data_IF_779392047427
#
_entry.id   IF_779392047427
#
_cell.length_a   1.000
_cell.length_b   1.000
_cell.length_c   1.000
_cell.angle_alpha   90.00
_cell.angle_beta   90.00
_cell.angle_gamma   90.00
#
_symmetry.space_group_name_H-M   'P 1'
#
loop_
_entity.id
_entity.type
_entity.pdbx_description
1 polymer ?
#
# COMPACT_ATOMS: atom_id res chain seq x y z
N UNK A 1 -5.82 -15.55 10.15
CA UNK A 1 -6.25 -15.46 9.00
C UNK A 1 -7.35 -14.21 8.97
N UNK A 2 -8.17 -14.08 9.94
CA UNK A 2 -9.36 -13.18 9.99
C UNK A 2 -8.62 -11.96 9.98
N UNK A 3 -7.80 -11.17 10.42
CA UNK A 3 -7.68 -9.71 10.16
C UNK A 3 -7.13 -9.90 8.94
N UNK A 4 -6.35 -10.57 8.31
CA UNK A 4 -6.24 -10.46 6.44
C UNK A 4 -7.36 -10.30 5.56
N UNK A 5 -8.05 -11.14 6.11
CA UNK A 5 -9.73 -10.95 5.04
C UNK A 5 -10.28 -9.95 4.86
N UNK A 6 -10.02 -8.89 6.46
CA UNK A 6 -11.12 -7.99 6.09
C UNK A 6 -10.07 -6.96 5.79
N UNK A 7 -9.02 -6.78 6.03
CA UNK A 7 -7.99 -5.88 4.83
C UNK A 7 -8.18 -6.41 3.75
N UNK A 8 -8.08 -7.57 3.31
CA UNK A 8 -8.53 -7.23 1.51
C UNK A 8 -9.75 -6.76 1.01
N UNK A 9 -10.70 -7.15 1.62
CA UNK A 9 -12.18 -6.41 1.84
C UNK A 9 -12.42 -4.90 1.42
N UNK A 10 -11.07 -4.72 2.53
CA UNK A 10 -11.16 -3.08 3.01
C UNK A 10 -9.87 -2.38 1.55
N UNK A 11 -9.16 -3.35 1.23
CA UNK A 11 -8.83 -3.03 -0.03
C UNK A 11 -9.51 -3.35 -1.28
N UNK A 12 -9.93 -4.13 -1.51
CA UNK A 12 -11.08 -3.66 -2.52
C UNK A 12 -11.87 -2.62 -2.89
N UNK A 13 -12.37 -2.19 -1.76
CA UNK A 13 -13.36 -0.95 -1.63
C UNK A 13 -12.72 0.09 -2.12
N UNK A 14 -11.60 0.21 -1.00
CA UNK A 14 -10.50 1.50 -1.22
C UNK A 14 -9.86 1.39 -2.61
N UNK A 15 -10.14 0.45 -3.62
CA UNK A 15 -9.32 0.28 -5.02
C UNK A 15 -10.53 0.33 -5.67
N UNK A 16 -11.80 -0.16 -5.72
CA UNK A 16 -13.04 0.51 -6.27
C UNK A 16 -13.26 2.00 -6.45
N UNK A 17 -13.49 2.04 -5.04
CA UNK A 17 -13.89 3.70 -5.07
C UNK A 17 -12.61 4.85 -5.36
N UNK A 18 -11.31 4.09 -5.81
CA UNK A 18 -10.46 5.29 -6.09
C UNK A 18 -10.15 5.40 -7.81
N UNK A 19 -10.42 4.10 -8.44
CA UNK A 19 -11.24 3.90 -9.65
C UNK A 19 -11.83 4.41 -10.59
N UNK A 20 -13.16 4.26 -9.47
CA UNK A 20 -14.14 5.37 -10.00
C UNK A 20 -14.05 6.51 -9.83
N UNK A 21 -13.05 7.49 -8.79
CA UNK A 21 -13.02 8.85 -8.88
C UNK A 21 -12.31 9.03 -9.59
N UNK A 22 -11.06 8.29 -9.79
CA UNK A 22 -10.07 8.82 -10.99
C UNK A 22 -10.58 8.76 -12.66
N UNK A 23 -11.34 7.94 -12.99
CA UNK A 23 -11.73 7.78 -13.87
C UNK A 23 -13.48 9.04 -14.58
N UNK A 24 -13.89 9.71 -12.88
CA UNK A 24 -14.96 10.38 -13.32
C UNK A 24 -14.51 11.87 -13.24
N UNK A 25 -13.34 12.13 -12.50
CA UNK A 25 -12.75 13.25 -12.73
C UNK A 25 -12.21 13.62 -14.39
N UNK A 26 -12.85 14.84 -14.65
CA UNK A 26 -12.37 15.05 -16.07
C UNK A 26 -10.87 16.10 -15.58
N UNK A 27 -11.16 16.54 -14.80
CA UNK A 27 -10.45 18.30 -14.63
C UNK A 27 -9.59 17.67 -13.04
N UNK A 28 -8.67 16.87 -13.41
CA UNK A 28 -7.72 16.46 -12.02
C UNK A 28 -7.43 17.63 -11.15
N UNK A 29 -7.86 18.88 -11.03
CA UNK A 29 -7.83 19.47 -9.83
C UNK A 29 -8.66 19.78 -9.61
N UNK A 30 -9.41 20.46 -10.23
CA UNK A 30 -10.93 21.50 -9.81
C UNK A 30 -12.19 20.14 -9.49
N UNK A 31 -12.25 19.05 -10.07
CA UNK A 31 -13.50 18.19 -9.94
C UNK A 31 -13.56 17.51 -8.60
N UNK A 32 -14.40 17.44 -8.03
CA UNK A 32 -15.04 16.61 -7.02
C UNK A 32 -15.61 15.65 -7.18
N UNK A 33 -15.84 14.55 -6.18
CA UNK A 33 -16.42 13.56 -6.49
C UNK A 33 -16.51 13.58 -4.81
N UNK A 34 -18.34 12.92 -4.74
CA UNK A 34 -18.58 13.00 -3.29
C UNK A 34 -18.13 11.38 -2.78
N UNK A 35 -17.60 10.66 -3.42
CA UNK A 35 -16.86 9.21 -3.10
C UNK A 35 -15.97 9.15 -1.96
N UNK A 36 -15.35 10.36 -2.64
CA UNK A 36 -13.65 10.29 -1.85
C UNK A 36 -14.22 10.88 -0.66
N UNK A 37 -15.35 11.95 0.05
CA UNK A 37 -15.61 11.88 1.32
C UNK A 37 -15.91 10.93 1.75
N UNK A 38 -17.15 9.49 1.70
CA UNK A 38 -18.07 9.19 1.72
C UNK A 38 -16.68 7.78 2.22
N UNK A 39 -16.02 7.28 1.22
CA UNK A 39 -14.66 6.34 1.57
C UNK A 39 -13.78 6.99 2.82
N UNK A 40 -13.38 8.24 2.54
CA UNK A 40 -12.46 8.63 4.20
C UNK A 40 -12.91 8.57 5.10
N UNK A 41 -14.62 8.98 5.05
CA UNK A 41 -15.48 8.80 6.75
C UNK A 41 -15.25 7.40 7.29
N UNK A 42 -15.94 6.55 5.96
CA UNK A 42 -16.00 4.81 6.41
C UNK A 42 -14.73 4.35 6.83
N UNK A 43 -13.49 4.82 5.52
CA UNK A 43 -11.97 4.19 5.94
C UNK A 43 -11.17 4.37 7.17
N UNK A 44 -11.60 5.63 7.60
CA UNK A 44 -11.24 6.55 9.08
C UNK A 44 -11.10 5.13 10.36
N UNK A 45 -12.60 4.65 10.97
CA UNK A 45 -12.82 3.68 11.36
C UNK A 45 -11.81 2.58 11.45
N UNK A 46 -11.66 2.17 10.15
CA UNK A 46 -11.38 0.90 9.52
C UNK A 46 -9.64 1.26 10.19
N UNK A 47 -8.97 1.87 10.00
CA UNK A 47 -7.67 2.58 10.13
C UNK A 47 -7.43 2.06 11.78
N UNK A 48 -8.04 3.02 12.41
CA UNK A 48 -7.68 3.08 13.70
C UNK A 48 -7.88 0.92 14.22
N UNK A 49 -9.01 0.56 13.68
CA UNK A 49 -9.26 -0.99 14.09
C UNK A 49 -8.02 -1.74 13.30
N UNK A 50 -7.22 -1.09 12.24
CA UNK A 50 -6.31 -1.96 11.70
C UNK A 50 -5.43 -2.22 12.97
N UNK A 51 -4.74 -0.85 13.74
CA UNK A 51 -3.86 -0.26 14.41
C UNK A 51 -3.75 -0.99 15.57
N UNK A 52 -5.18 -0.88 16.10
CA UNK A 52 -5.38 -1.80 17.33
C UNK A 52 -5.56 -3.18 17.21
N UNK A 53 -5.27 -3.94 16.43
CA UNK A 53 -5.53 -5.40 15.91
C UNK A 53 -4.38 -5.61 15.81
N UNK A 54 -3.43 -4.83 15.09
CA UNK A 54 -1.88 -5.23 15.05
C UNK A 54 -1.22 -4.86 16.46
N UNK A 55 -1.27 -4.52 17.12
CA UNK A 55 -1.29 -4.42 18.36
C UNK A 55 -1.82 -5.66 19.52
N UNK A 56 -3.02 -5.87 19.44
CA UNK A 56 -3.32 -7.34 20.12
C UNK A 56 -2.50 -8.01 19.61
N UNK A 57 -2.57 -8.75 18.10
CA UNK A 57 -1.71 -9.85 17.53
C UNK A 57 -0.11 -9.76 18.28
N UNK A 58 0.50 -8.57 18.25
CA UNK A 58 1.79 -8.38 19.35
C UNK A 58 1.66 -9.07 20.94
N UNK A 59 0.41 -8.42 21.63
CA UNK A 59 0.35 -8.68 22.69
C UNK A 59 -0.35 -10.63 23.12
N UNK A 60 -0.74 -10.51 22.15
CA UNK A 60 -1.02 -11.72 22.41
C UNK A 60 0.19 -12.97 22.00
N UNK A 61 1.27 -12.66 21.87
CA UNK A 61 2.78 -13.71 20.79
C UNK A 61 3.50 -13.47 21.48
N UNK A 62 3.69 -12.04 22.49
CA UNK A 62 4.54 -11.67 23.58
C UNK A 62 4.22 -12.02 25.00
N UNK A 63 2.58 -12.43 25.08
CA UNK A 63 2.40 -12.28 26.53
C UNK A 63 2.76 -13.38 27.57
N UNK A 64 3.92 -13.81 27.70
CA UNK A 64 5.22 -14.66 28.35
C UNK A 64 5.73 -13.95 28.83
N UNK A 65 6.23 -12.63 28.61
CA UNK A 65 7.27 -12.19 28.95
C UNK A 65 7.57 -10.99 30.27
N UNK A 66 6.16 -10.57 30.28
CA UNK A 66 5.55 -9.67 31.46
C UNK A 66 5.92 -8.15 31.85
N UNK A 67 6.25 -7.59 30.64
CA UNK A 67 6.20 -5.95 30.74
C UNK A 67 5.76 -4.96 29.93
N UNK A 68 4.25 -4.30 30.38
CA UNK A 68 3.50 -3.65 29.79
C UNK A 68 4.32 -2.45 28.51
N UNK A 69 5.51 -1.97 29.18
CA UNK A 69 5.87 -0.88 28.54
C UNK A 69 6.73 -1.38 27.26
N UNK A 70 7.62 -2.19 27.95
CA UNK A 70 8.34 -2.82 27.06
C UNK A 70 8.24 -3.75 25.69
N UNK A 71 7.09 -4.34 26.13
CA UNK A 71 6.15 -4.77 24.83
C UNK A 71 5.63 -3.73 23.90
N UNK A 72 5.30 -2.57 24.32
CA UNK A 72 4.52 -1.77 23.61
C UNK A 72 5.54 -1.02 22.70
N UNK A 73 6.80 -0.76 23.30
CA UNK A 73 7.99 -0.29 22.27
C UNK A 73 8.56 -1.00 21.78
N UNK A 74 8.66 -3.03 21.97
CA UNK A 74 9.06 -3.85 20.81
C UNK A 74 8.16 -3.86 19.78
N UNK A 75 6.63 -3.47 20.11
CA UNK A 75 5.53 -3.96 18.56
C UNK A 75 5.93 -2.50 18.11
N UNK A 76 5.87 -1.06 18.47
CA UNK A 76 6.46 -0.50 17.99
C UNK A 76 7.32 -0.34 16.62
N UNK A 77 8.70 -0.56 17.78
CA UNK A 77 9.71 -0.75 16.96
C UNK A 77 9.60 -1.90 15.60
N UNK A 78 8.95 -3.34 15.98
CA UNK A 78 8.81 -4.23 14.66
C UNK A 78 7.65 -3.60 13.27
N UNK A 79 6.93 -2.73 14.23
CA UNK A 79 6.05 -2.76 12.86
C UNK A 79 6.04 -1.19 12.37
N UNK A 80 7.10 -0.84 12.80
CA UNK A 80 6.57 0.96 13.34
C UNK A 80 6.37 1.54 11.69
N UNK A 81 6.87 1.17 10.91
CA UNK A 81 6.36 1.84 9.35
C UNK A 81 4.88 1.81 8.93
N UNK A 82 4.63 0.31 9.21
CA UNK A 82 3.50 -0.13 9.02
C UNK A 82 2.30 0.93 9.89
N UNK A 83 2.64 1.09 11.48
CA UNK A 83 2.09 2.14 12.30
C UNK A 83 2.11 3.62 11.93
N UNK A 84 3.11 3.78 11.82
CA UNK A 84 3.31 5.02 11.20
C UNK A 84 2.42 5.62 9.87
N UNK A 85 2.21 4.56 8.82
CA UNK A 85 1.87 4.46 7.68
C UNK A 85 -0.32 4.77 8.26
N UNK A 86 -0.46 4.04 8.75
CA UNK A 86 -2.13 3.94 9.54
C UNK A 86 -2.40 5.19 10.05
N UNK A 87 -1.15 5.88 11.29
CA UNK A 87 -1.18 7.11 11.91
C UNK A 87 -1.48 7.84 11.51
N UNK A 88 -0.53 8.16 10.10
CA UNK A 88 -0.81 9.15 9.05
C UNK A 88 -2.08 9.43 8.39
N UNK A 89 -2.29 8.36 7.85
CA UNK A 89 -3.60 7.85 7.32
C UNK A 89 -4.96 8.84 8.14
N UNK A 90 -5.06 8.53 9.48
CA UNK A 90 -5.74 8.97 10.10
C UNK A 90 -5.80 10.38 11.10
N UNK A 91 -4.49 10.56 11.14
CA UNK A 91 -4.18 12.34 11.74
C UNK A 91 -3.78 12.77 10.83
N UNK A 92 -3.80 12.76 9.54
CA UNK A 92 -2.66 13.94 8.81
C UNK A 92 -3.78 13.92 7.38
N UNK A 93 -3.68 12.49 6.68
CA UNK A 93 -4.92 12.27 5.48
C UNK A 93 -5.98 12.47 5.59
N UNK A 94 -6.57 12.16 6.48
CA UNK A 94 -8.58 12.13 6.79
C UNK A 94 -8.80 13.51 6.71
N UNK A 95 -7.73 14.50 8.39
CA UNK A 95 -8.43 15.94 8.54
C UNK A 95 -7.88 16.56 6.85
N UNK A 96 -6.74 16.84 6.26
CA UNK A 96 -6.62 17.70 5.22
C UNK A 96 -7.78 16.88 4.41
N UNK A 97 -7.86 15.79 3.91
CA UNK A 97 -9.06 15.24 2.52
C UNK A 97 -10.86 15.89 3.24
N UNK A 98 -10.89 15.99 4.65
CA UNK A 98 -12.61 16.20 4.57
C UNK A 98 -12.68 17.82 5.16
N UNK A 99 -11.97 18.62 5.38
CA UNK A 99 -11.60 19.47 6.21
C UNK A 99 -10.92 20.54 5.23
N UNK A 100 -9.57 20.27 4.66
CA UNK A 100 -8.97 21.67 4.28
C UNK A 100 -9.12 21.54 2.76
N UNK A 101 -9.58 20.53 2.22
CA UNK A 101 -9.47 20.17 0.49
C UNK A 101 -9.74 20.83 -0.10
N UNK A 102 -11.29 20.99 0.61
CA UNK A 102 -12.84 22.51 -0.03
C UNK A 102 -12.83 21.70 -1.63
N UNK A 103 -12.68 20.44 -1.58
CA UNK A 103 -13.35 19.60 -3.09
C UNK A 103 -12.65 19.63 -3.68
N UNK A 104 -10.99 19.79 -3.62
CA UNK A 104 -9.96 20.05 -5.25
C UNK A 104 -9.64 19.27 -4.66
N UNK A 105 -8.62 18.39 -5.99
CA UNK A 105 -7.71 17.18 -6.03
C UNK A 105 -8.15 15.93 -5.77
N UNK A 106 -9.64 15.62 -6.21
CA UNK A 106 -10.03 14.43 -5.70
C UNK A 106 -9.71 13.55 -6.61
N UNK A 107 -9.56 13.76 -8.13
CA UNK A 107 -8.61 12.65 -9.06
C UNK A 107 -7.27 11.91 -8.02
N UNK A 108 -6.34 12.94 -7.86
CA UNK A 108 -4.95 12.60 -7.07
C UNK A 108 -5.44 11.37 -5.33
N UNK A 109 -6.71 11.98 -5.04
CA UNK A 109 -6.78 11.34 -3.64
C UNK A 109 -7.70 9.55 -4.25
N UNK A 110 -8.33 9.93 -5.40
CA UNK A 110 -8.79 8.53 -5.89
C UNK A 110 -7.29 7.37 -6.67
N UNK A 111 -6.39 8.07 -7.06
CA UNK A 111 -5.52 7.90 -7.59
C UNK A 111 -4.52 7.17 -6.15
N UNK A 112 -3.95 7.77 -5.24
CA UNK A 112 -3.69 7.17 -4.07
C UNK A 112 -5.13 5.86 -3.05
N UNK A 113 -5.96 5.95 -3.41
CA UNK A 113 -7.10 4.80 -2.93
C UNK A 113 -6.48 3.62 -3.71
N UNK A 114 -5.95 3.57 -5.41
CA UNK A 114 -5.69 2.68 -5.96
C UNK A 114 -4.74 2.11 -5.38
N UNK A 115 -3.70 2.78 -4.74
CA UNK A 115 -2.41 1.74 -3.64
C UNK A 115 -3.08 0.79 -3.33
N UNK A 116 -3.83 0.69 -2.34
CA UNK A 116 -4.30 -0.37 -1.89
C UNK A 116 -4.61 -1.89 -2.65
N UNK A 117 -4.31 -1.50 -3.93
CA UNK A 117 -4.65 -2.94 -5.23
C UNK A 117 -4.08 -4.10 -4.76
N UNK A 118 -2.67 -3.67 -4.21
CA UNK A 118 -1.93 -4.62 -3.80
C UNK A 118 -2.07 -5.57 -2.99
N UNK A 119 -2.68 -5.01 -1.87
CA UNK A 119 -2.84 -5.43 -0.25
C UNK A 119 -3.95 -6.73 -0.12
N UNK A 120 -4.58 -6.76 -1.08
CA UNK A 120 -5.16 -8.26 -1.57
C UNK A 120 -3.97 -9.17 -1.68
N UNK A 121 -3.57 -9.33 -2.74
CA UNK A 121 -2.40 -10.45 -3.26
C UNK A 121 -1.37 -10.12 -1.99
N UNK A 122 -0.86 -9.49 -1.16
CA UNK A 122 -0.05 -8.99 -0.09
C UNK A 122 -1.16 -10.10 1.04
N UNK A 123 -1.83 -10.08 1.58
CA UNK A 123 -2.94 -10.78 1.97
C UNK A 123 -3.12 -12.80 1.91
N UNK A 124 -3.13 -12.51 0.86
CA UNK A 124 -2.81 -14.01 0.35
C UNK A 124 -1.99 -14.53 0.02
N UNK A 125 -0.81 -13.90 -0.55
CA UNK A 125 0.10 -14.71 -0.18
C UNK A 125 0.93 -15.08 1.38
N UNK A 126 0.50 -14.58 2.07
CA UNK A 126 0.91 -14.92 4.17
C UNK A 126 -0.17 -15.75 3.92
N UNK A 127 -1.59 -15.50 3.87
CA UNK A 127 -2.59 -16.69 4.19
C UNK A 127 -2.01 -18.02 3.74
N UNK A 128 -1.67 -18.46 2.09
CA UNK A 128 -1.16 -19.51 1.99
C UNK A 128 -0.15 -19.98 2.39
N UNK A 129 1.35 -19.21 3.17
CA UNK A 129 1.92 -19.40 3.92
C UNK A 129 1.48 -19.98 4.81
N UNK A 130 0.37 -19.36 6.00
CA UNK A 130 0.08 -20.01 7.01
C UNK A 130 -0.43 -21.15 7.25
N UNK A 131 -1.23 -21.55 6.36
CA UNK A 131 -2.12 -22.68 5.91
C UNK A 131 -0.77 -23.98 4.81
N UNK A 132 0.16 -23.64 4.90
CA UNK A 132 1.54 -24.47 4.62
C UNK A 132 1.47 -25.30 2.93
N UNK A 133 0.91 -24.08 2.62
CA UNK A 133 0.97 -23.94 0.95
C UNK A 133 1.91 -22.44 0.12
N UNK A 134 3.15 -22.93 0.78
CA UNK A 134 4.14 -21.88 0.41
C UNK A 134 5.01 -22.74 -1.12
N UNK A 135 4.70 -24.18 -1.05
CA UNK A 135 5.61 -24.84 -2.11
C UNK A 135 4.76 -24.57 -3.62
N UNK A 136 3.50 -24.37 -3.29
CA UNK A 136 2.56 -24.40 -4.59
C UNK A 136 2.87 -23.55 -5.70
N UNK A 137 2.44 -23.98 -6.63
CA UNK A 137 2.38 -23.41 -8.12
C UNK A 137 1.70 -22.09 -7.86
N UNK A 138 0.23 -21.74 -7.19
CA UNK A 138 -0.62 -20.97 -6.38
C UNK A 138 -0.02 -19.93 -5.77
N UNK A 139 1.00 -20.17 -4.83
CA UNK A 139 1.89 -19.27 -4.28
C UNK A 139 3.36 -18.40 -4.99
N UNK A 140 3.82 -19.35 -6.07
CA UNK A 140 4.08 -18.36 -6.99
C UNK A 140 3.70 -17.68 -8.05
N UNK A 141 2.65 -18.10 -8.68
CA UNK A 141 1.59 -16.92 -9.64
C UNK A 141 1.21 -16.04 -8.68
N UNK A 142 0.82 -15.96 -7.32
CA UNK A 142 0.60 -14.71 -6.36
C UNK A 142 1.73 -14.31 -6.25
N UNK A 143 3.01 -14.65 -6.36
CA UNK A 143 4.20 -14.23 -5.63
C UNK A 143 4.47 -13.06 -6.68
N UNK A 144 4.34 -13.33 -8.42
CA UNK A 144 4.32 -12.59 -9.57
C UNK A 144 2.98 -11.37 -9.27
N UNK A 145 1.99 -11.98 -8.91
CA UNK A 145 1.05 -11.11 -8.96
C UNK A 145 1.16 -9.62 -7.57
N UNK A 146 1.81 -10.10 -6.42
CA UNK A 146 2.14 -9.19 -5.68
C UNK A 146 3.50 -7.91 -6.47
N UNK A 147 4.05 -8.69 -7.09
CA UNK A 147 5.19 -7.91 -7.62
C UNK A 147 4.54 -6.59 -8.92
N UNK A 148 4.01 -7.52 -9.74
CA UNK A 148 3.22 -6.51 -10.53
C UNK A 148 2.30 -5.78 -10.13
N UNK A 149 1.25 -5.70 -9.15
CA UNK A 149 0.25 -4.89 -8.51
C UNK A 149 1.19 -4.15 -7.75
N UNK A 150 1.97 -4.22 -6.91
CA UNK A 150 2.67 -3.38 -6.21
C UNK A 150 3.50 -2.39 -7.23
N UNK A 151 4.00 -2.69 -7.68
CA UNK A 151 4.60 -1.70 -9.22
C UNK A 151 3.75 -0.62 -9.74
N UNK A 152 2.91 -1.71 -9.93
CA UNK A 152 1.73 -0.39 -11.16
C UNK A 152 1.03 0.27 -10.08
N UNK A 153 0.37 -0.47 -8.57
CA UNK A 153 -0.41 0.74 -8.25
C UNK A 153 0.23 1.43 -7.05
N UNK A 154 1.26 1.32 -7.26
CA UNK A 154 2.08 1.66 -5.51
C UNK A 154 3.27 2.75 -6.46
N UNK A 155 3.81 2.35 -7.42
CA UNK A 155 5.22 2.85 -7.68
C UNK A 155 4.87 3.83 -8.86
N UNK A 156 4.10 3.40 -10.18
CA UNK A 156 3.80 3.99 -11.51
C UNK A 156 2.43 4.66 -11.45
N UNK A 157 1.35 4.77 -10.38
CA UNK A 157 0.73 6.33 -9.80
C UNK A 157 1.12 7.31 -9.70
N UNK A 158 2.39 7.23 -9.43
CA UNK A 158 2.73 8.66 -9.22
C UNK A 158 3.39 9.36 -10.66
N UNK A 159 3.96 8.86 -11.14
CA UNK A 159 4.51 9.22 -12.78
C UNK A 159 3.36 9.41 -13.76
N UNK A 160 2.12 8.94 -13.16
CA UNK A 160 0.82 8.47 -14.06
C UNK A 160 0.02 10.23 -13.32
N UNK A 161 -0.06 10.46 -12.14
CA UNK A 161 -0.39 11.67 -11.44
C UNK A 161 0.00 12.75 -12.54
N UNK A 162 1.50 13.17 -12.48
CA UNK A 162 2.23 13.74 -13.18
C UNK A 162 2.11 13.57 -14.51
N UNK A 163 1.84 12.72 -15.29
CA UNK A 163 1.25 12.87 -16.47
C UNK A 163 0.33 12.93 -17.25
N UNK A 164 -1.00 12.66 -16.18
CA UNK A 164 -2.40 13.41 -16.48
C UNK A 164 -2.34 15.07 -16.06
N UNK A 165 -2.11 15.47 -14.93
CA UNK A 165 -1.52 16.97 -14.78
C UNK A 165 -0.87 17.58 -15.89
N UNK A 166 0.02 16.95 -16.46
CA UNK A 166 1.12 17.50 -17.44
C UNK A 166 0.09 17.90 -18.76
N UNK A 167 -0.72 16.62 -18.90
CA UNK A 167 -1.84 16.84 -20.28
C UNK A 167 -2.70 17.94 -20.33
N UNK A 168 -3.22 17.93 -18.94
CA UNK A 168 -4.31 19.07 -18.60
C UNK A 168 -3.70 20.32 -18.87
N UNK A 169 -2.76 20.37 -18.12
CA UNK A 169 -2.09 21.78 -18.65
C UNK A 169 -0.83 21.91 -19.42
N UNK A 170 -0.77 21.33 -20.48
CA UNK A 170 -0.02 21.20 -21.95
C UNK A 170 1.30 21.27 -21.31
N UNK A 171 2.29 20.92 -20.20
CA UNK A 171 2.96 20.71 -20.20
C UNK A 171 4.08 19.34 -19.97
N UNK A 172 5.20 19.52 -20.72
CA UNK A 172 5.47 17.85 -20.99
C UNK A 172 5.84 17.70 -19.47
N UNK A 173 6.32 16.13 -19.48
CA UNK A 173 6.35 15.50 -18.18
C UNK A 173 7.67 15.70 -17.64
N UNK A 174 8.37 15.80 -17.88
CA UNK A 174 9.95 15.77 -17.08
C UNK A 174 10.21 17.68 -16.89
N UNK A 175 9.29 18.87 -17.20
CA UNK A 175 8.88 19.92 -16.42
C UNK A 175 7.81 20.40 -15.42
N UNK A 176 6.96 19.29 -15.27
CA UNK A 176 5.62 19.04 -14.29
C UNK A 176 6.53 19.52 -13.09
N UNK A 177 7.00 18.61 -12.53
CA UNK A 177 7.40 18.49 -11.35
C UNK A 177 8.35 19.82 -10.95
N UNK A 178 8.50 21.18 -12.03
CA UNK A 178 8.99 22.39 -11.66
C UNK A 178 7.91 23.29 -11.80
N UNK A 179 6.76 22.72 -12.45
CA UNK A 179 5.65 23.62 -12.49
C UNK A 179 4.74 23.50 -10.98
N UNK A 180 5.06 22.54 -10.75
CA UNK A 180 3.67 21.92 -9.72
C UNK A 180 4.77 23.15 -8.25
N UNK A 181 3.73 23.51 -7.34
CA UNK A 181 4.27 23.74 -6.03
C UNK A 181 5.42 22.73 -5.26
N UNK A 182 6.57 23.05 -4.66
CA UNK A 182 6.79 22.61 -3.95
C UNK A 182 6.78 21.48 -3.18
N UNK A 183 5.73 22.10 -2.20
CA UNK A 183 4.60 21.19 -0.82
C UNK A 183 4.18 20.06 -1.61
N UNK A 184 3.70 20.30 -3.02
CA UNK A 184 3.41 19.02 -3.86
C UNK A 184 4.22 17.77 -3.98
N UNK A 185 5.11 17.76 -4.44
CA UNK A 185 6.55 17.47 -4.86
C UNK A 185 6.74 16.66 -3.34
N UNK A 186 7.24 17.50 -1.94
CA UNK A 186 7.45 16.92 -1.13
C UNK A 186 6.11 15.95 -0.88
N UNK A 187 4.72 16.16 -0.30
CA UNK A 187 4.25 15.28 -0.27
C UNK A 187 4.22 13.96 -1.27
N UNK A 188 3.88 14.06 -2.34
CA UNK A 188 4.36 13.30 -3.70
C UNK A 188 5.57 12.10 -3.00
N UNK A 189 6.53 12.89 -2.70
CA UNK A 189 8.04 11.90 -2.14
C UNK A 189 7.75 11.55 -0.68
N UNK A 190 7.51 12.06 -0.05
CA UNK A 190 6.56 11.58 1.35
C UNK A 190 5.88 10.34 1.29
N UNK A 191 5.10 10.33 0.57
CA UNK A 191 4.24 8.77 0.24
C UNK A 191 4.95 8.53 -0.40
N UNK A 192 5.45 7.87 -1.50
CA UNK A 192 6.32 7.38 -2.63
C UNK A 192 7.25 6.38 -1.94
N UNK A 193 8.15 7.49 -0.89
CA UNK A 193 9.46 7.06 -0.05
C UNK A 193 9.03 5.45 0.27
N UNK A 194 8.39 5.06 1.71
CA UNK A 194 7.99 4.00 1.80
C UNK A 194 7.24 2.99 0.74
N UNK A 195 6.65 3.18 0.13
CA UNK A 195 6.15 2.72 -1.55
C UNK A 195 7.45 1.84 -1.93
N UNK A 196 8.56 2.68 -2.30
CA UNK A 196 9.85 2.18 -3.17
C UNK A 196 10.40 1.36 -2.10
N UNK A 197 10.77 1.44 -0.94
CA UNK A 197 11.53 1.20 0.35
C UNK A 197 10.67 -0.53 0.73
N UNK A 198 9.40 -0.63 0.41
CA UNK A 198 8.71 -1.76 -0.15
C UNK A 198 9.02 -2.72 -0.87
N UNK A 199 8.67 -2.22 -1.92
CA UNK A 199 9.13 -2.79 -3.29
C UNK A 199 10.10 -3.27 -3.32
N UNK A 200 11.58 -2.72 -2.89
CA UNK A 200 13.06 -3.18 -2.69
C UNK A 200 13.53 -4.78 -1.97
N UNK A 201 12.58 -4.38 -0.83
CA UNK A 201 12.36 -5.99 -0.15
C UNK A 201 11.93 -6.59 -0.52
N UNK A 202 10.51 -6.33 -1.19
CA UNK A 202 9.58 -7.33 -2.16
C UNK A 202 10.56 -8.37 -3.00
N UNK A 203 11.59 -7.13 -3.84
CA UNK A 203 12.25 -7.43 -4.97
C UNK A 203 13.68 -8.42 -4.27
N UNK A 204 14.22 -7.90 -3.25
CA UNK A 204 15.33 -8.55 -2.65
C UNK A 204 14.76 -9.79 -2.01
N UNK A 205 13.72 -10.11 -1.56
CA UNK A 205 12.81 -11.39 -1.00
C UNK A 205 12.52 -12.40 -2.49
N UNK A 206 12.37 -12.05 -3.63
CA UNK A 206 11.81 -12.69 -4.90
C UNK A 206 12.88 -13.05 -5.07
N UNK A 207 14.14 -12.53 -5.29
CA UNK A 207 16.05 -12.75 -5.52
C UNK A 207 16.28 -13.80 -4.77
N UNK A 208 16.21 -13.61 -3.59
CA UNK A 208 16.70 -14.74 -2.54
C UNK A 208 15.86 -15.91 -3.03
N UNK A 209 14.34 -16.02 -3.08
CA UNK A 209 13.75 -17.30 -3.30
C UNK A 209 14.07 -18.04 -4.49
N UNK A 210 14.65 -17.41 -5.91
CA UNK A 210 14.97 -17.54 -7.33
C UNK A 210 16.07 -18.23 -7.08
N UNK A 211 17.41 -17.68 -6.65
CA UNK A 211 18.97 -18.07 -6.33
C UNK A 211 18.82 -19.36 -5.61
N UNK A 212 17.87 -19.41 -4.08
CA UNK A 212 17.56 -20.51 -3.44
C UNK A 212 17.06 -21.77 -4.59
N UNK A 213 16.10 -21.80 -5.27
CA UNK A 213 15.31 -22.61 -6.14
C UNK A 213 16.67 -23.25 -7.47
N UNK A 214 17.59 -21.78 -7.80
CA UNK A 214 18.26 -22.48 -8.52
C UNK A 214 19.34 -23.43 -8.23
N UNK A 215 20.07 -22.94 -6.68
CA UNK A 215 20.78 -23.72 -6.48
C UNK A 215 20.50 -25.21 -6.21
N UNK A 216 19.18 -25.32 -5.39
CA UNK A 216 18.79 -26.80 -5.57
C UNK A 216 18.56 -27.13 -6.92
N UNK A 217 18.35 -26.92 -7.80
CA UNK A 217 18.25 -27.18 -9.12
C UNK A 217 19.73 -27.92 -9.80
N UNK A 218 20.73 -26.92 -9.14
CA UNK A 218 21.91 -27.29 -9.54
C UNK A 218 22.76 -28.69 -8.76
N UNK A 219 21.75 -29.22 -7.88
CA UNK A 219 22.30 -30.54 -7.23
C UNK A 219 21.40 -31.84 -7.78
N UNK A 220 21.66 -32.24 -8.93
CA UNK A 220 21.18 -33.91 -8.79
C UNK A 220 22.86 -34.59 -9.55
N UNK A 221 22.82 -35.58 -8.67
CA UNK A 221 24.17 -36.30 -9.40
C UNK A 221 23.40 -36.94 -10.98
N UNK A 222 23.93 -36.78 -11.94
CA UNK A 222 23.64 -37.78 -12.44
C UNK A 222 24.25 -38.95 -12.29
N UNK A 223 23.60 -39.87 -12.27
CA UNK A 223 23.73 -41.40 -11.76
C UNK A 223 23.55 -41.77 -13.27
N UNK A 224 24.93 -41.78 -13.52
CA UNK A 224 24.96 -43.02 -14.80
C UNK A 224 25.87 -44.12 -14.47
#
# INVERSE_FOLDING_TARGET
>A
MRIRLVSSIQACLATAAGVTVATSCRDVMTDSHWLVNAYVSFGAPYMVYDVYAMYLSHYHTQRATGHSLQMLKAFLMKDWMMVLHHLALVLIFMPITLFFRRGLGDFFIGCLFTTEFSTPFVSLARILIQLGLDDTRLHRINGLAVLLSFFTSRILIFPYMYWMYGRQFGVPLHRVAFHLPLHCNLGNLVILAPQVHWFIMLLRKASRLYLRQKRGTGVRPKTH
#
